data_IF_593175517021
#
_entry.id   IF_593175517021
#
_cell.length_a   1.000
_cell.length_b   1.000
_cell.length_c   1.000
_cell.angle_alpha   90.00
_cell.angle_beta   90.00
_cell.angle_gamma   90.00
#
_symmetry.space_group_name_H-M   'P 1'
#
loop_
_entity.id
_entity.type
_entity.pdbx_description
1 polymer ?
#
# COMPACT_ATOMS: atom_id res chain seq x y z
N UNK A 1 35.92 3.46 -24.50
CA UNK A 1 35.42 2.89 -23.44
C UNK A 1 34.34 1.30 -24.04
N UNK A 2 34.47 0.77 -24.31
CA UNK A 2 33.51 -0.14 -24.63
C UNK A 2 32.43 -0.55 -23.84
N UNK A 3 31.04 -0.75 -24.79
CA UNK A 3 29.81 -0.69 -23.56
C UNK A 3 29.56 -2.13 -23.31
N UNK A 4 30.25 -2.32 -21.69
CA UNK A 4 29.43 -3.47 -21.18
C UNK A 4 28.56 -3.98 -21.64
N UNK A 5 28.39 -5.83 -22.80
CA UNK A 5 27.03 -5.65 -22.60
C UNK A 5 27.13 -6.82 -21.57
N UNK A 6 25.31 -6.14 -21.02
CA UNK A 6 24.98 -6.83 -19.46
C UNK A 6 24.14 -8.16 -20.26
N UNK A 7 24.46 -9.31 -19.37
CA UNK A 7 24.45 -10.74 -19.12
C UNK A 7 23.55 -11.17 -17.90
N UNK A 8 22.40 -11.58 -18.38
CA UNK A 8 21.81 -12.17 -17.26
C UNK A 8 20.99 -13.58 -17.19
N UNK A 9 21.62 -14.22 -16.22
CA UNK A 9 21.36 -15.54 -15.77
C UNK A 9 20.86 -15.92 -14.33
N UNK A 10 19.81 -17.18 -13.94
CA UNK A 10 19.35 -16.97 -12.85
C UNK A 10 18.68 -15.33 -12.45
N UNK A 11 18.38 -14.58 -12.82
CA UNK A 11 18.12 -13.55 -12.36
C UNK A 11 19.09 -12.80 -11.87
N UNK A 12 20.07 -13.07 -12.07
CA UNK A 12 21.51 -12.06 -11.82
C UNK A 12 22.48 -12.03 -12.79
N UNK A 13 22.75 -10.56 -12.59
CA UNK A 13 24.21 -10.51 -13.82
C UNK A 13 25.21 -10.86 -13.56
N UNK A 14 25.61 -11.30 -14.70
CA UNK A 14 26.87 -12.10 -14.56
C UNK A 14 28.08 -10.96 -15.61
N UNK A 15 29.45 -11.74 -15.51
CA UNK A 15 30.81 -11.27 -16.43
C UNK A 15 31.08 -12.75 -16.86
N UNK A 16 31.85 -12.39 -17.99
CA UNK A 16 32.48 -13.47 -18.52
C UNK A 16 34.17 -13.44 -17.79
N UNK A 17 34.99 -14.33 -17.76
CA UNK A 17 36.06 -14.11 -17.00
C UNK A 17 36.87 -13.06 -18.16
N UNK A 18 36.56 -12.63 -18.78
CA UNK A 18 37.33 -11.71 -19.80
C UNK A 18 37.15 -10.34 -19.53
N UNK A 19 35.70 -10.05 -18.66
CA UNK A 19 34.83 -8.73 -18.76
C UNK A 19 35.89 -8.99 -17.40
N UNK A 20 36.27 -9.73 -16.36
CA UNK A 20 36.38 -9.75 -15.01
C UNK A 20 38.15 -9.47 -14.72
N UNK A 21 38.82 -10.34 -15.99
CA UNK A 21 40.22 -9.76 -16.38
C UNK A 21 40.43 -8.23 -16.65
N UNK A 22 39.33 -8.02 -17.54
CA UNK A 22 39.76 -6.44 -17.68
C UNK A 22 39.52 -5.58 -16.61
N UNK A 23 38.54 -5.94 -16.14
CA UNK A 23 38.05 -4.67 -14.68
C UNK A 23 39.06 -4.93 -13.79
N UNK A 24 39.47 -5.87 -13.51
CA UNK A 24 41.14 -6.00 -11.83
C UNK A 24 42.51 -5.65 -13.12
N UNK A 25 42.45 -5.73 -14.69
CA UNK A 25 43.71 -5.58 -15.02
C UNK A 25 44.90 -6.79 -15.00
N UNK A 26 44.04 -7.82 -15.07
CA UNK A 26 44.72 -8.93 -15.08
C UNK A 26 44.59 -9.99 -15.85
N UNK A 27 44.99 -11.00 -15.79
CA UNK A 27 45.01 -12.09 -17.53
C UNK A 27 43.98 -13.05 -16.74
N UNK A 28 43.21 -13.59 -18.25
CA UNK A 28 42.06 -14.49 -17.44
C UNK A 28 42.71 -15.60 -17.44
N UNK A 29 43.48 -15.63 -17.54
CA UNK A 29 44.54 -17.56 -17.22
C UNK A 29 44.87 -17.09 -15.65
N UNK A 30 45.13 -16.43 -15.19
CA UNK A 30 45.21 -15.83 -13.63
C UNK A 30 43.97 -16.12 -13.15
N UNK A 31 43.13 -15.54 -13.55
CA UNK A 31 41.84 -15.84 -12.59
C UNK A 31 41.67 -17.30 -12.67
N UNK A 32 41.19 -18.06 -13.68
CA UNK A 32 41.22 -19.48 -13.72
C UNK A 32 41.78 -20.45 -13.13
N UNK A 33 43.23 -20.03 -13.16
CA UNK A 33 44.26 -20.46 -12.09
C UNK A 33 43.88 -20.49 -10.91
N UNK A 34 43.78 -19.15 -10.52
CA UNK A 34 43.19 -19.44 -9.44
C UNK A 34 42.23 -20.10 -8.85
N UNK A 35 40.76 -19.80 -9.45
CA UNK A 35 39.66 -20.31 -8.93
C UNK A 35 39.91 -21.67 -9.19
N UNK A 36 40.61 -22.39 -10.04
CA UNK A 36 41.04 -23.86 -9.78
C UNK A 36 41.70 -24.31 -8.82
N UNK A 37 42.27 -23.74 -8.09
CA UNK A 37 42.94 -23.76 -7.00
C UNK A 37 42.38 -23.95 -5.53
N UNK A 38 41.37 -23.32 -5.66
CA UNK A 38 40.59 -22.62 -4.68
C UNK A 38 39.09 -23.14 -5.01
N UNK A 39 38.86 -24.20 -5.90
CA UNK A 39 37.58 -24.66 -6.36
C UNK A 39 36.16 -24.86 -5.13
N UNK A 40 36.57 -25.69 -4.33
CA UNK A 40 36.19 -25.39 -2.89
C UNK A 40 35.53 -24.87 -2.38
N UNK A 41 35.79 -23.24 -2.71
CA UNK A 41 35.37 -22.24 -2.40
C UNK A 41 34.36 -20.96 -3.24
N UNK A 42 34.19 -21.68 -4.50
CA UNK A 42 33.07 -21.36 -5.08
C UNK A 42 32.02 -22.92 -5.16
N UNK A 43 30.69 -22.24 -5.04
CA UNK A 43 29.63 -22.92 -5.56
C UNK A 43 28.88 -22.56 -7.00
N UNK A 44 28.88 -23.08 -7.46
CA UNK A 44 27.98 -22.81 -8.78
C UNK A 44 26.27 -22.70 -8.62
N UNK A 45 25.98 -22.13 -9.53
CA UNK A 45 24.52 -21.42 -9.34
C UNK A 45 24.32 -20.28 -8.37
N UNK A 46 26.17 -19.74 -7.86
CA UNK A 46 25.61 -19.13 -6.66
C UNK A 46 26.92 -17.67 -6.77
N UNK A 47 28.29 -18.49 -7.34
CA UNK A 47 29.20 -17.69 -7.82
C UNK A 47 29.66 -17.41 -9.18
N UNK A 48 29.35 -18.60 -9.65
CA UNK A 48 29.22 -18.31 -11.22
C UNK A 48 28.76 -19.53 -11.93
N UNK A 49 28.36 -19.23 -13.20
CA UNK A 49 27.65 -20.56 -13.86
C UNK A 49 28.72 -21.09 -15.11
N UNK A 50 28.89 -22.30 -14.66
CA UNK A 50 29.35 -23.00 -16.00
C UNK A 50 28.80 -23.37 -17.42
N UNK A 51 29.19 -22.81 -18.49
CA UNK A 51 28.73 -22.91 -19.41
C UNK A 51 29.31 -23.93 -20.59
N UNK A 52 29.07 -25.36 -20.32
CA UNK A 52 29.19 -26.48 -21.30
C UNK A 52 28.24 -26.94 -22.75
N UNK A 53 28.95 -27.58 -23.22
CA UNK A 53 28.14 -28.41 -24.59
C UNK A 53 26.86 -27.94 -24.92
N UNK A 54 25.55 -27.70 -25.32
CA UNK A 54 24.64 -27.02 -26.10
C UNK A 54 24.41 -25.91 -25.32
N UNK A 55 24.16 -25.68 -24.03
CA UNK A 55 24.28 -24.36 -23.10
C UNK A 55 24.93 -23.35 -23.56
N UNK A 56 26.52 -23.98 -24.06
CA UNK A 56 27.57 -22.76 -24.33
C UNK A 56 27.73 -22.80 -26.13
N UNK A 57 26.76 -23.63 -27.00
CA UNK A 57 26.78 -23.37 -28.42
C UNK A 57 25.68 -22.24 -28.36
N UNK A 58 24.47 -22.69 -27.84
CA UNK A 58 23.14 -21.35 -27.54
C UNK A 58 24.05 -20.01 -27.25
N UNK A 59 24.98 -19.87 -26.37
CA UNK A 59 25.47 -18.78 -25.99
C UNK A 59 25.98 -17.84 -27.25
N UNK A 60 26.81 -18.73 -27.16
CA UNK A 60 28.15 -18.32 -28.77
C UNK A 60 27.24 -18.40 -29.63
N UNK A 61 25.87 -18.42 -30.20
CA UNK A 61 24.87 -18.58 -31.04
C UNK A 61 24.49 -17.15 -31.47
N UNK A 62 24.22 -16.51 -29.85
CA UNK A 62 23.66 -14.85 -29.54
C UNK A 62 25.04 -14.35 -29.80
N UNK A 63 25.96 -14.18 -29.92
CA UNK A 63 27.08 -13.59 -29.97
C UNK A 63 28.27 -14.16 -31.14
N UNK A 64 27.82 -13.76 -32.43
CA UNK A 64 28.33 -14.83 -33.59
C UNK A 64 29.49 -13.54 -33.76
N UNK A 65 29.92 -12.53 -33.14
CA UNK A 65 31.03 -11.53 -33.45
C UNK A 65 32.00 -11.61 -32.21
N UNK A 66 31.91 -12.73 -31.45
CA UNK A 66 32.56 -12.51 -30.69
C UNK A 66 34.15 -13.66 -30.88
N UNK A 67 35.10 -13.22 -31.31
CA UNK A 67 35.92 -14.31 -31.68
C UNK A 67 36.81 -14.73 -30.58
N UNK A 68 36.93 -14.28 -29.29
CA UNK A 68 37.05 -14.76 -27.89
C UNK A 68 36.39 -16.11 -27.50
N UNK A 69 35.29 -16.34 -28.19
CA UNK A 69 34.69 -17.64 -27.80
C UNK A 69 34.30 -18.53 -28.49
N UNK A 70 35.15 -18.09 -30.06
CA UNK A 70 34.74 -19.22 -30.96
C UNK A 70 35.72 -20.47 -30.72
N UNK A 71 36.29 -20.70 -29.87
CA UNK A 71 37.20 -22.09 -29.56
C UNK A 71 36.94 -22.22 -27.92
N UNK A 72 36.23 -21.57 -27.64
CA UNK A 72 36.05 -22.33 -25.95
C UNK A 72 35.18 -23.29 -25.65
N UNK A 73 35.89 -24.34 -25.04
CA UNK A 73 35.22 -25.71 -24.76
C UNK A 73 34.15 -25.56 -23.54
N UNK A 74 34.77 -24.71 -22.61
CA UNK A 74 34.06 -24.04 -21.23
C UNK A 74 34.20 -22.39 -21.26
N UNK A 75 32.91 -22.01 -20.50
CA UNK A 75 32.51 -20.72 -20.56
C UNK A 75 32.37 -20.36 -19.06
N UNK A 76 32.85 -20.06 -17.89
CA UNK A 76 32.62 -19.33 -16.83
C UNK A 76 32.02 -18.29 -17.18
N UNK A 77 30.43 -17.82 -16.32
CA UNK A 77 29.80 -16.78 -16.07
C UNK A 77 30.28 -16.41 -14.40
N UNK A 78 30.33 -15.13 -14.28
CA UNK A 78 30.56 -15.00 -12.85
C UNK A 78 29.93 -13.87 -12.10
N UNK A 79 28.92 -14.60 -11.03
CA UNK A 79 28.05 -13.40 -10.56
C UNK A 79 29.03 -12.85 -9.70
N UNK A 80 28.23 -11.14 -9.21
CA UNK A 80 29.04 -10.24 -8.42
C UNK A 80 30.26 -10.93 -7.23
N UNK A 81 29.15 -12.11 -6.42
CA UNK A 81 30.08 -12.93 -5.42
C UNK A 81 31.22 -13.47 -5.98
N UNK A 82 31.58 -13.97 -7.25
CA UNK A 82 32.14 -15.08 -7.53
C UNK A 82 33.40 -13.74 -8.25
N UNK A 83 32.85 -12.45 -9.15
CA UNK A 83 33.90 -11.25 -8.74
C UNK A 83 34.44 -11.11 -7.98
N UNK A 84 34.00 -11.06 -6.66
CA UNK A 84 34.41 -10.70 -5.19
C UNK A 84 35.44 -11.66 -5.10
N UNK A 85 35.12 -13.12 -5.14
CA UNK A 85 36.35 -14.22 -4.67
C UNK A 85 37.56 -14.31 -5.61
N UNK A 86 37.33 -13.41 -6.74
CA UNK A 86 37.86 -13.57 -7.33
C UNK A 86 39.30 -12.18 -7.28
N UNK A 87 38.79 -11.45 -6.79
CA UNK A 87 39.51 -9.48 -6.06
C UNK A 87 39.99 -9.72 -5.36
N UNK A 88 39.57 -10.85 -4.22
CA UNK A 88 39.85 -11.52 -2.94
C UNK A 88 41.54 -11.98 -2.99
N UNK A 89 41.48 -12.57 -3.89
CA UNK A 89 42.89 -13.35 -4.17
C UNK A 89 43.94 -12.76 -5.16
N UNK A 90 43.26 -11.61 -5.41
CA UNK A 90 44.61 -11.13 -6.21
C UNK A 90 45.50 -10.04 -5.20
N UNK A 91 45.30 -9.81 -4.61
CA UNK A 91 45.97 -8.78 -3.26
C UNK A 91 46.58 -7.44 -3.93
N UNK A 92 46.38 -6.98 -5.13
CA UNK A 92 46.75 -5.56 -6.07
C UNK A 92 45.43 -4.78 -5.94
N UNK A 93 46.34 -3.34 -6.15
CA UNK A 93 45.43 -2.11 -5.97
C UNK A 93 44.62 -1.49 -6.89
N UNK A 94 44.91 -2.66 -8.33
CA UNK A 94 44.05 -2.32 -9.23
C UNK A 94 42.22 -3.29 -8.83
N UNK A 95 43.04 -4.21 -8.25
CA UNK A 95 41.60 -5.14 -7.42
C UNK A 95 40.94 -4.39 -6.67
N UNK A 96 41.16 -3.42 -5.86
CA UNK A 96 40.76 -2.68 -4.49
C UNK A 96 40.31 -1.47 -4.87
N UNK A 97 40.39 -1.14 -6.31
CA UNK A 97 39.84 0.32 -6.85
C UNK A 97 38.85 -0.04 -7.84
N UNK A 98 38.53 -1.46 -8.80
CA UNK A 98 37.73 -2.07 -9.19
C UNK A 98 36.42 -2.57 -8.34
N UNK A 99 36.98 -2.91 -7.16
CA UNK A 99 35.68 -2.80 -6.27
C UNK A 99 35.08 -1.56 -5.35
N UNK A 100 35.96 -0.89 -5.20
CA UNK A 100 35.01 0.17 -4.94
C UNK A 100 33.94 0.91 -5.63
N UNK A 101 34.31 1.18 -7.46
CA UNK A 101 33.46 1.48 -8.05
C UNK A 101 32.51 0.48 -8.26
N UNK A 102 32.60 -0.83 -8.41
CA UNK A 102 31.33 -1.70 -7.99
C UNK A 102 30.55 -1.51 -7.01
N UNK A 103 31.08 -1.27 -6.07
CA UNK A 103 30.55 -1.01 -4.45
C UNK A 103 29.62 0.22 -4.55
N UNK A 104 30.32 1.55 -5.22
CA UNK A 104 29.65 2.69 -5.29
C UNK A 104 28.74 2.58 -6.18
N UNK A 105 28.64 2.18 -7.22
CA UNK A 105 27.25 1.93 -8.09
C UNK A 105 26.26 1.34 -7.39
N UNK A 106 26.83 0.31 -6.80
CA UNK A 106 25.85 -0.72 -6.16
C UNK A 106 24.55 -0.09 -5.34
N UNK A 107 25.48 0.57 -4.31
CA UNK A 107 24.95 1.45 -3.41
C UNK A 107 24.10 2.95 -3.72
N UNK A 108 24.37 3.53 -4.68
CA UNK A 108 23.83 4.50 -5.63
C UNK A 108 22.50 4.16 -5.96
N UNK A 109 22.91 2.85 -6.89
CA UNK A 109 21.01 2.27 -7.67
C UNK A 109 20.62 1.61 -6.29
N UNK A 110 20.99 1.35 -5.50
CA UNK A 110 20.01 0.63 -4.52
C UNK A 110 19.34 1.73 -4.00
N UNK A 111 20.23 3.24 -3.76
CA UNK A 111 19.57 4.30 -2.76
C UNK A 111 18.50 4.67 -3.75
N UNK A 112 18.67 5.03 -4.76
CA UNK A 112 17.92 5.31 -5.96
C UNK A 112 16.39 5.08 -6.33
N UNK A 113 16.85 3.44 -6.64
CA UNK A 113 15.65 2.69 -6.51
C UNK A 113 14.50 2.21 -5.23
N UNK A 114 15.27 2.48 -4.13
CA UNK A 114 14.87 3.04 -2.84
C UNK A 114 13.49 3.44 -2.57
N UNK A 115 14.11 4.88 -2.40
CA UNK A 115 13.68 6.15 -1.93
C UNK A 115 12.57 6.40 -2.77
N UNK A 116 12.96 6.41 -4.81
CA UNK A 116 11.53 7.08 -5.81
C UNK A 116 10.66 5.71 -5.90
N UNK A 117 10.59 4.41 -5.55
CA UNK A 117 9.81 3.89 -5.16
C UNK A 117 8.87 3.77 -4.09
N UNK A 118 9.75 4.02 -2.90
CA UNK A 118 8.92 4.38 -1.79
C UNK A 118 7.84 5.37 -1.59
N UNK A 119 9.13 6.48 -2.56
CA UNK A 119 7.82 7.59 -2.59
C UNK A 119 6.92 8.14 -3.39
N UNK A 120 6.59 7.21 -4.52
CA UNK A 120 5.94 7.25 -5.50
C UNK A 120 4.41 6.18 -4.64
N UNK A 121 4.81 5.59 -3.86
CA UNK A 121 4.14 4.12 -2.93
C UNK A 121 3.49 5.10 -1.91
N UNK A 122 4.42 5.96 -1.05
CA UNK A 122 3.78 6.91 -0.24
C UNK A 122 2.61 7.62 -0.84
N UNK A 123 3.16 8.55 -1.88
CA UNK A 123 2.44 9.52 -2.47
C UNK A 123 0.52 8.57 -2.87
N UNK A 124 0.80 7.55 -3.15
CA UNK A 124 -0.35 6.69 -3.94
C UNK A 124 -1.75 6.65 -2.14
N UNK A 125 -0.68 6.03 -1.42
CA UNK A 125 -1.22 6.00 -0.65
C UNK A 125 -2.03 6.82 0.36
N UNK A 126 -1.10 7.86 -0.09
CA UNK A 126 -1.87 8.96 0.92
C UNK A 126 -3.69 9.65 -0.37
N UNK A 127 -3.22 9.76 -1.16
CA UNK A 127 -4.20 9.87 -2.39
C UNK A 127 -5.36 9.15 -1.89
N UNK A 128 -5.21 7.76 -1.93
CA UNK A 128 -6.66 6.77 -1.61
C UNK A 128 -6.91 7.04 -0.07
N UNK A 129 -6.23 7.44 0.84
CA UNK A 129 -6.16 7.64 2.61
C UNK A 129 -7.46 8.93 2.26
N UNK A 130 -6.93 9.99 1.42
CA UNK A 130 -7.79 11.01 1.51
C UNK A 130 -9.33 10.70 0.78
N UNK A 131 -9.21 10.12 -0.40
CA UNK A 131 -10.65 9.55 -0.73
C UNK A 131 -11.88 8.59 -0.15
N UNK A 132 -10.51 7.85 0.99
CA UNK A 132 -11.87 6.80 1.97
C UNK A 132 -12.41 8.09 3.15
N UNK A 133 -11.48 8.86 3.47
CA UNK A 133 -11.83 9.83 4.39
C UNK A 133 -13.24 10.76 4.10
N UNK A 134 -13.34 10.90 2.86
CA UNK A 134 -14.24 11.95 1.95
C UNK A 134 -15.85 10.89 1.65
N UNK A 135 -15.09 9.51 1.65
CA UNK A 135 -16.64 8.68 1.47
C UNK A 135 -17.09 8.45 3.48
N UNK A 136 -15.86 8.21 4.12
CA UNK A 136 -16.46 8.00 5.64
C UNK A 136 -17.42 8.96 6.03
N UNK A 137 -16.87 10.76 5.52
CA UNK A 137 -17.49 11.27 5.90
C UNK A 137 -18.95 11.63 5.35
N UNK A 138 -18.73 11.49 4.00
CA UNK A 138 -20.37 10.78 3.57
C UNK A 138 -20.95 9.90 3.95
N UNK A 139 -21.22 8.82 4.16
CA UNK A 139 -21.57 7.91 4.94
C UNK A 139 -21.71 8.27 6.33
N UNK A 140 -20.82 9.06 6.91
CA UNK A 140 -21.30 9.36 8.49
C UNK A 140 -22.53 10.62 8.47
N UNK A 141 -22.78 11.58 7.60
CA UNK A 141 -23.48 12.38 7.14
C UNK A 141 -24.64 11.69 6.86
N UNK A 142 -24.97 10.84 5.73
CA UNK A 142 -25.97 10.07 5.43
C UNK A 142 -26.63 9.39 7.00
N UNK A 143 -25.76 8.81 7.28
CA UNK A 143 -26.24 8.20 8.53
C UNK A 143 -26.73 8.90 9.92
N UNK A 144 -26.15 10.08 10.06
CA UNK A 144 -27.07 10.90 11.14
C UNK A 144 -28.65 11.92 10.28
N UNK A 145 -28.64 11.76 9.33
CA UNK A 145 -29.85 12.24 8.62
C UNK A 145 -30.56 11.20 8.89
N UNK A 146 -30.33 9.95 9.34
CA UNK A 146 -31.60 8.98 8.80
C UNK A 146 -31.53 7.94 10.34
N UNK A 147 -31.03 8.59 11.27
CA UNK A 147 -30.96 7.84 12.54
C UNK A 147 -32.09 8.16 13.21
N UNK A 148 -33.29 7.78 13.95
CA UNK A 148 -34.40 7.99 14.55
C UNK A 148 -33.96 7.53 15.82
N UNK A 149 -35.12 8.35 16.66
CA UNK A 149 -34.61 8.79 18.51
C UNK A 149 -34.18 7.51 19.04
N UNK A 150 -33.40 7.60 19.76
CA UNK A 150 -32.66 6.65 20.20
C UNK A 150 -33.74 6.25 21.98
N UNK A 151 -34.01 5.07 22.90
CA UNK A 151 -34.88 5.10 23.82
C UNK A 151 -35.05 6.35 24.76
N UNK A 152 -33.85 6.95 24.99
CA UNK A 152 -33.58 8.02 26.06
C UNK A 152 -33.83 9.09 25.44
N UNK A 153 -34.25 9.46 24.01
CA UNK A 153 -34.97 10.53 23.57
C UNK A 153 -36.00 10.11 23.38
N UNK A 154 -36.57 9.02 22.84
CA UNK A 154 -37.93 8.70 22.92
C UNK A 154 -38.69 8.93 24.17
N UNK A 155 -37.89 8.67 25.50
CA UNK A 155 -38.76 9.18 26.90
C UNK A 155 -38.62 10.36 27.36
N UNK A 156 -37.27 11.32 26.67
CA UNK A 156 -37.40 12.74 27.00
C UNK A 156 -38.68 13.55 26.00
N UNK A 157 -39.16 13.19 24.86
CA UNK A 157 -40.12 13.74 23.74
C UNK A 157 -41.36 13.57 24.68
N UNK A 158 -41.63 12.28 25.20
CA UNK A 158 -42.82 11.07 25.64
C UNK A 158 -42.86 12.56 26.99
N UNK A 159 -42.27 12.82 27.87
CA UNK A 159 -42.14 13.33 29.13
C UNK A 159 -42.41 15.33 28.55
N UNK A 160 -42.08 15.39 27.56
CA UNK A 160 -42.45 17.18 27.41
C UNK A 160 -43.69 17.03 26.73
N UNK A 161 -44.59 15.93 26.25
CA UNK A 161 -46.33 15.60 25.28
C UNK A 161 -46.64 15.81 26.95
N UNK A 162 -46.06 14.76 28.10
CA UNK A 162 -46.61 14.91 28.99
C UNK A 162 -47.31 16.16 29.87
N UNK A 163 -45.80 16.56 29.83
CA UNK A 163 -45.99 17.94 31.01
C UNK A 163 -46.60 18.64 29.99
N UNK A 164 -46.64 18.76 28.79
CA UNK A 164 -47.51 20.41 28.05
C UNK A 164 -49.02 19.61 28.34
N UNK A 165 -49.14 18.40 28.23
CA UNK A 165 -50.62 18.22 28.20
C UNK A 165 -51.53 18.39 29.80
N UNK A 166 -50.23 18.50 31.12
CA UNK A 166 -50.72 18.22 31.82
C UNK A 166 -50.78 19.99 32.44
N UNK A 167 -50.04 20.90 31.42
CA UNK A 167 -49.92 22.41 31.77
C UNK A 167 -51.32 23.09 31.25
N UNK A 168 -52.09 22.21 30.30
CA UNK A 168 -53.41 22.55 29.36
C UNK A 168 -54.65 22.57 29.41
N UNK A 169 -54.67 20.91 30.52
CA UNK A 169 -55.46 20.58 30.94
C UNK A 169 -55.58 19.75 32.35
N UNK A 170 -56.68 20.38 33.37
CA UNK A 170 -56.74 19.80 34.71
C UNK A 170 -57.46 18.52 34.73
N UNK A 171 -58.39 18.28 34.03
CA UNK A 171 -59.49 17.52 33.50
C UNK A 171 -59.04 15.82 33.52
N UNK A 172 -58.94 14.92 34.25
CA UNK A 172 -58.36 13.39 33.80
C UNK A 172 -59.50 13.00 32.40
N UNK A 173 -60.70 13.61 32.15
CA UNK A 173 -61.79 12.65 31.28
C UNK A 173 -61.09 13.46 29.62
N UNK A 174 -60.45 14.63 30.00
CA UNK A 174 -60.01 15.58 28.82
C UNK A 174 -58.93 15.23 27.72
N UNK A 175 -57.54 14.41 29.30
CA UNK A 175 -56.26 14.56 28.76
C UNK A 175 -56.21 13.38 28.17
N UNK A 176 -56.75 12.05 27.64
CA UNK A 176 -56.66 11.17 26.43
C UNK A 176 -56.45 11.85 24.82
N UNK A 177 -57.50 13.42 24.93
CA UNK A 177 -57.15 13.32 23.77
C UNK A 177 -56.68 14.22 23.06
N UNK A 178 -56.11 14.80 24.19
CA UNK A 178 -55.17 16.15 24.23
C UNK A 178 -53.62 15.17 24.03
N UNK A 179 -53.51 14.28 24.71
CA UNK A 179 -52.42 13.38 24.15
C UNK A 179 -52.03 12.51 22.80
N UNK A 180 -53.86 11.99 22.54
CA UNK A 180 -53.77 11.62 21.18
C UNK A 180 -53.60 12.90 19.73
N UNK A 181 -54.10 14.11 19.95
CA UNK A 181 -54.08 15.14 18.93
C UNK A 181 -52.43 15.37 18.93
N UNK A 182 -51.68 15.91 20.23
CA UNK A 182 -50.58 15.97 20.05
C UNK A 182 -49.77 14.87 19.07
N UNK A 183 -49.89 13.67 19.95
CA UNK A 183 -49.14 12.71 19.13
C UNK A 183 -49.45 12.50 17.65
N UNK A 184 -51.08 13.00 17.56
CA UNK A 184 -51.02 13.06 15.69
C UNK A 184 -50.52 14.16 14.91
N UNK A 185 -50.04 15.25 15.45
CA UNK A 185 -49.77 16.54 14.93
C UNK A 185 -48.08 16.35 14.93
N UNK A 186 -47.54 15.56 16.05
CA UNK A 186 -46.34 15.28 15.64
C UNK A 186 -45.61 14.31 14.63
N UNK A 187 -46.81 13.35 14.01
CA UNK A 187 -46.57 12.46 13.38
C UNK A 187 -46.77 13.31 11.48
N UNK A 188 -47.41 13.85 11.53
CA UNK A 188 -47.84 15.09 10.50
C UNK A 188 -46.92 16.07 10.34
N UNK A 189 -46.33 16.68 11.27
CA UNK A 189 -45.39 17.88 11.02
C UNK A 189 -43.81 17.13 10.54
N UNK A 190 -43.34 15.89 11.31
CA UNK A 190 -42.55 15.13 11.06
C UNK A 190 -42.42 14.16 9.78
N UNK A 191 -43.75 13.91 9.10
CA UNK A 191 -44.10 13.21 8.14
C UNK A 191 -43.40 12.04 8.67
N UNK A 192 -43.95 11.46 10.16
CA UNK A 192 -43.57 9.82 10.41
C UNK A 192 -44.43 9.00 10.42
N UNK A 193 -44.72 7.71 10.85
CA UNK A 193 -45.86 6.80 10.75
C UNK A 193 -46.06 6.83 12.41
N UNK A 194 -44.78 6.96 13.27
CA UNK A 194 -45.29 6.72 14.58
C UNK A 194 -43.47 8.10 15.06
N UNK A 195 -43.99 8.37 16.53
CA UNK A 195 -43.10 9.54 17.07
C UNK A 195 -41.66 9.00 17.30
N UNK A 196 -41.79 7.81 17.47
CA UNK A 196 -40.43 7.45 17.77
C UNK A 196 -39.83 7.11 16.51
N UNK A 197 -40.04 7.10 15.10
CA UNK A 197 -39.23 7.46 13.75
C UNK A 197 -38.97 9.33 13.55
N UNK A 198 -39.04 10.16 14.69
CA UNK A 198 -38.76 11.31 14.14
C UNK A 198 -37.06 10.88 14.39
N UNK A 199 -36.24 11.62 13.42
CA UNK A 199 -34.95 11.38 13.47
C UNK A 199 -34.45 12.57 14.66
N UNK A 200 -32.93 12.02 14.98
CA UNK A 200 -32.41 12.14 16.31
C UNK A 200 -32.41 14.02 15.49
N UNK A 201 -31.54 14.71 14.83
CA UNK A 201 -31.74 16.10 14.16
C UNK A 201 -32.61 16.87 14.62
N UNK A 202 -34.10 16.35 14.38
CA UNK A 202 -35.10 16.87 14.43
C UNK A 202 -35.65 17.00 16.12
N UNK A 203 -35.15 16.48 16.49
CA UNK A 203 -35.93 16.41 18.39
C UNK A 203 -35.51 17.35 18.65
N UNK A 204 -34.62 18.42 18.89
CA UNK A 204 -34.87 19.35 19.48
C UNK A 204 -36.08 20.30 18.58
N UNK A 205 -36.53 20.44 17.23
CA UNK A 205 -36.99 21.26 16.87
C UNK A 205 -38.91 20.17 17.09
N UNK A 206 -38.99 19.31 17.41
CA UNK A 206 -39.87 18.34 17.94
C UNK A 206 -40.11 18.95 19.42
N UNK A 207 -39.29 18.90 20.20
CA UNK A 207 -39.33 19.15 21.68
C UNK A 207 -40.00 20.70 21.61
N UNK A 208 -39.74 21.73 20.89
CA UNK A 208 -40.06 23.32 21.18
C UNK A 208 -41.72 23.42 20.05
N UNK A 209 -41.68 22.75 19.56
CA UNK A 209 -42.84 22.95 19.28
C UNK A 209 -44.15 22.36 20.13
N UNK A 210 -44.17 20.90 20.46
CA UNK A 210 -44.75 20.83 21.44
C UNK A 210 -45.12 21.66 22.58
N UNK A 211 -43.58 22.64 23.25
CA UNK A 211 -43.49 23.16 24.20
C UNK A 211 -45.11 24.54 23.85
N UNK A 212 -44.75 25.04 22.58
CA UNK A 212 -45.79 25.99 21.83
C UNK A 212 -46.90 25.52 21.57
N UNK A 213 -47.02 24.26 21.71
CA UNK A 213 -48.31 23.01 20.89
C UNK A 213 -50.10 24.26 21.75
N UNK A 214 -50.85 24.63 20.81
CA UNK A 214 -52.11 25.04 21.02
C UNK A 214 -53.24 24.35 20.76
N UNK A 215 -53.71 24.13 21.94
CA UNK A 215 -54.95 22.66 21.05
C UNK A 215 -56.14 23.64 19.96
N UNK A 216 -56.20 22.69 19.38
CA UNK A 216 -57.50 23.24 18.38
C UNK A 216 -59.02 23.08 19.05
N UNK A 217 -59.67 24.57 19.34
CA UNK A 217 -60.93 24.86 19.91
C UNK A 217 -61.97 23.78 18.91
N UNK A 218 -62.22 22.69 19.20
CA UNK A 218 -63.19 22.34 18.31
C UNK A 218 -64.22 22.81 19.45
N UNK A 219 -65.50 23.57 18.49
CA UNK A 219 -66.54 23.94 19.47
C UNK A 219 -67.10 22.69 20.18
N UNK A 220 -67.63 22.52 21.09
CA UNK A 220 -68.59 21.26 21.91
C UNK A 220 -69.38 21.14 21.60
#
# INVERSE_FOLDING_TARGET
>A
MDQLQVIERGGHRVLTTQQVADAFGVETKQLLRNFQRNSERYMEGKHYYALNGEALKMFKAERQHDDTLKFASSLYLWTEQGAWLHAKSLNNDASWKAYSMLVDDYYMVKSELSLASVAATTDKILLSHDELKNEILMINKRLDEQITLLAGEQRRLQKVVATRVYELESDSQCRPRLFSEIYREIKDRFAVSSYKDVRRKDLQSAISYIEHYIPKKIAM
#
